data_IF_248104856615
#
_entry.id   IF_248104856615
#
_cell.length_a   1.000
_cell.length_b   1.000
_cell.length_c   1.000
_cell.angle_alpha   90.00
_cell.angle_beta   90.00
_cell.angle_gamma   90.00
#
_symmetry.space_group_name_H-M   'P 1'
#
loop_
_entity.id
_entity.type
_entity.pdbx_description
1 polymer ?
#
# COMPACT_ATOMS: atom_id res chain seq x y z
N UNK A 1 -6.88 11.31 2.31
CA UNK A 1 -6.42 10.26 2.85
C UNK A 1 -7.60 9.27 3.25
N UNK A 2 -8.82 9.42 3.77
CA UNK A 2 -9.94 9.24 4.36
C UNK A 2 -10.63 7.92 2.94
N UNK A 3 -10.34 9.05 1.62
CA UNK A 3 -11.11 8.37 0.52
C UNK A 3 -10.16 6.48 -0.11
N UNK A 4 -8.99 6.89 0.36
CA UNK A 4 -8.06 5.93 0.09
C UNK A 4 -8.40 4.82 0.85
N UNK A 5 -8.12 4.94 2.21
CA UNK A 5 -8.46 4.09 3.29
C UNK A 5 -9.83 3.14 3.21
N UNK A 6 -11.05 4.10 2.78
CA UNK A 6 -12.32 3.28 2.63
C UNK A 6 -12.56 2.66 0.99
N UNK A 7 -11.36 3.01 0.49
CA UNK A 7 -11.44 1.93 -1.27
C UNK A 7 -10.64 0.69 -0.94
N UNK A 8 -9.17 0.81 -0.30
CA UNK A 8 -8.84 -0.46 0.20
C UNK A 8 -9.32 -0.94 1.04
N UNK A 9 -10.24 -0.44 2.40
CA UNK A 9 -11.41 -1.11 2.71
C UNK A 9 -12.55 -1.92 2.05
N UNK A 10 -12.92 -1.37 0.83
CA UNK A 10 -13.70 -1.98 -0.57
C UNK A 10 -13.59 -3.05 -0.80
N UNK A 11 -12.26 -2.72 -1.05
CA UNK A 11 -11.23 -4.21 -2.10
C UNK A 11 -10.53 -5.32 -0.97
N UNK A 12 -11.36 -5.26 0.45
CA UNK A 12 -10.82 -6.20 1.53
C UNK A 12 -9.76 -6.54 1.46
N UNK A 13 -8.63 -4.89 1.55
CA UNK A 13 -6.86 -5.07 1.12
C UNK A 13 -6.88 -4.80 2.61
N UNK A 14 -7.52 -3.80 3.53
CA UNK A 14 -7.69 -3.87 5.20
C UNK A 14 -8.93 -3.87 5.66
N UNK A 15 -8.85 -4.45 7.14
CA UNK A 15 -9.95 -4.36 7.86
C UNK A 15 -9.90 -2.96 8.66
N UNK A 16 -10.94 -2.48 9.23
CA UNK A 16 -11.20 -1.82 10.49
C UNK A 16 -11.63 -1.79 11.68
N UNK A 17 -11.15 -1.39 12.63
CA UNK A 17 -11.68 -1.57 14.03
C UNK A 17 -12.05 -0.38 14.88
N UNK A 18 -12.87 -0.42 16.04
CA UNK A 18 -12.73 0.57 16.58
C UNK A 18 -12.21 0.57 18.17
N UNK A 19 -11.19 1.47 18.40
CA UNK A 19 -10.84 1.45 19.49
C UNK A 19 -11.05 2.69 20.50
N UNK A 20 -11.55 2.20 21.67
CA UNK A 20 -11.86 3.08 22.54
C UNK A 20 -10.63 3.84 23.25
N UNK A 21 -10.62 4.58 23.25
CA UNK A 21 -9.20 5.52 24.57
C UNK A 21 -10.03 5.22 25.48
N UNK A 22 -9.35 5.36 27.04
CA UNK A 22 -9.66 5.08 27.99
C UNK A 22 -10.68 6.99 28.38
N UNK A 23 -10.67 7.83 27.49
CA UNK A 23 -10.72 9.16 27.56
C UNK A 23 -12.53 9.14 27.00
N UNK A 24 -12.58 8.14 26.24
CA UNK A 24 -14.22 7.63 25.65
C UNK A 24 -14.28 8.04 24.20
N UNK A 25 -12.77 8.64 23.73
CA UNK A 25 -12.57 9.06 22.24
C UNK A 25 -12.41 7.78 21.01
N UNK A 26 -13.60 7.26 20.27
CA UNK A 26 -13.50 6.43 19.32
C UNK A 26 -12.14 6.98 18.75
N UNK A 27 -11.60 6.19 18.42
CA UNK A 27 -10.56 6.29 17.15
C UNK A 27 -11.12 5.06 16.03
N UNK A 28 -10.52 4.77 14.60
CA UNK A 28 -10.79 4.01 13.83
C UNK A 28 -9.34 3.64 13.32
N UNK A 29 -9.16 2.60 13.63
CA UNK A 29 -7.93 1.56 13.43
C UNK A 29 -7.74 0.92 12.07
N UNK A 30 -6.52 0.63 11.58
CA UNK A 30 -6.96 -0.26 10.42
C UNK A 30 -6.13 -1.33 10.52
N UNK A 31 -6.34 -2.74 9.55
CA UNK A 31 -4.78 -3.52 10.00
C UNK A 31 -5.33 -3.82 8.70
N UNK A 32 -3.87 -4.57 8.21
CA UNK A 32 -3.48 -5.16 6.55
C UNK A 32 -4.32 -6.53 6.95
N UNK A 33 -4.77 -7.02 5.64
CA UNK A 33 -5.31 -8.10 5.54
C UNK A 33 -4.37 -9.20 4.74
N UNK A 34 -4.86 -10.30 5.02
CA UNK A 34 -3.61 -11.63 4.19
C UNK A 34 -3.68 -11.20 2.66
N UNK A 35 -5.35 -10.74 1.88
CA UNK A 35 -4.96 -9.89 0.71
C UNK A 35 -4.34 -8.95 0.88
N UNK A 36 -4.87 -7.87 1.15
CA UNK A 36 -3.90 -6.87 1.26
C UNK A 36 -2.52 -6.80 1.42
N UNK A 37 -1.90 -7.82 2.49
CA UNK A 37 -0.30 -8.36 2.14
C UNK A 37 0.04 -8.63 0.77
N UNK A 38 -0.80 -9.97 -0.06
CA UNK A 38 -0.47 -10.33 -1.14
C UNK A 38 -0.97 -9.06 -2.01
N UNK A 39 -1.53 -8.33 -2.25
CA UNK A 39 -1.55 -7.40 -3.55
C UNK A 39 -0.68 -6.09 -3.33
N UNK A 40 0.09 -5.89 -1.75
CA UNK A 40 0.95 -5.33 -1.15
C UNK A 40 2.26 -5.85 -1.84
N UNK A 41 2.47 -6.99 -2.22
CA UNK A 41 4.41 -7.45 -2.89
C UNK A 41 3.83 -7.60 -3.92
N UNK A 42 2.63 -7.93 -4.70
CA UNK A 42 2.15 -7.71 -6.34
C UNK A 42 2.65 -6.48 -6.84
N UNK A 43 2.65 -5.68 -6.03
CA UNK A 43 2.53 -4.13 -6.58
C UNK A 43 4.06 -3.75 -6.04
N UNK A 44 4.63 -4.00 -5.25
CA UNK A 44 5.69 -3.53 -5.00
C UNK A 44 6.94 -4.41 -6.08
N UNK A 45 6.97 -5.75 -6.05
CA UNK A 45 7.21 -6.30 -7.72
C UNK A 45 7.29 -5.99 -8.70
N UNK A 46 5.95 -4.59 -9.12
CA UNK A 46 5.32 -4.56 -10.18
C UNK A 46 6.68 -3.28 -10.23
N UNK A 47 6.46 -2.52 -9.29
CA UNK A 47 7.09 -1.41 -9.14
C UNK A 47 8.80 -1.57 -9.20
N UNK A 48 9.11 -2.72 -8.50
CA UNK A 48 10.78 -3.35 -8.90
C UNK A 48 11.28 -3.22 -10.19
N UNK A 49 10.13 -3.74 -10.68
CA UNK A 49 10.21 -4.02 -12.67
C UNK A 49 10.57 -2.60 -13.22
N UNK A 50 9.55 -1.76 -12.82
CA UNK A 50 9.56 -0.70 -13.74
C UNK A 50 10.89 0.00 -13.36
N UNK A 51 10.98 0.28 -12.21
CA UNK A 51 12.21 0.95 -11.35
C UNK A 51 13.75 0.51 -12.73
N UNK A 52 14.02 -1.07 -12.73
CA UNK A 52 14.69 -1.64 -13.25
C UNK A 52 14.84 -1.19 -14.54
N UNK A 53 13.55 -0.81 -14.96
CA UNK A 53 13.58 -0.71 -16.58
C UNK A 53 14.12 0.73 -16.67
N UNK A 54 13.99 1.56 -15.91
CA UNK A 54 14.60 2.97 -16.14
C UNK A 54 15.53 3.04 -15.77
N UNK A 55 16.12 2.22 -14.81
CA UNK A 55 17.12 2.38 -14.65
C UNK A 55 18.20 1.88 -15.57
N UNK A 56 17.82 0.71 -16.08
CA UNK A 56 18.47 0.09 -17.56
C UNK A 56 18.76 1.25 -18.99
N UNK A 57 17.60 2.17 -18.89
CA UNK A 57 17.50 3.16 -19.74
C UNK A 57 18.31 4.16 -19.39
N UNK A 58 18.79 4.88 -18.56
CA UNK A 58 19.47 5.72 -17.96
C UNK A 58 21.07 5.44 -17.80
N UNK A 59 21.52 3.86 -17.78
CA UNK A 59 22.27 3.46 -18.29
C UNK A 59 22.69 3.55 -19.51
N UNK A 60 22.16 3.30 -20.40
CA UNK A 60 21.93 3.55 -21.80
C UNK A 60 22.62 4.37 -22.78
N UNK A 61 22.10 5.79 -22.03
CA UNK A 61 22.37 7.03 -22.14
C UNK A 61 23.45 7.45 -22.02
N UNK A 62 24.56 6.84 -20.64
CA UNK A 62 25.51 7.22 -20.06
C UNK A 62 26.88 6.91 -20.83
N UNK A 63 26.43 6.08 -22.06
CA UNK A 63 27.53 5.32 -23.41
C UNK A 63 27.40 5.96 -24.43
N UNK A 64 27.06 7.09 -24.69
CA UNK A 64 27.43 7.98 -25.98
C UNK A 64 27.63 9.33 -25.42
#
# INVERSE_FOLDING_TARGET
>A
MYPVLKHLEKKELLQSYWNVSENGMKRKFYIITNKGKKELQERVNAWDRVRLLIQSCQKGVTYE
#
